data_IF_148952348494
#
_entry.id   IF_148952348494
#
_cell.length_a   1.000
_cell.length_b   1.000
_cell.length_c   1.000
_cell.angle_alpha   90.00
_cell.angle_beta   90.00
_cell.angle_gamma   90.00
#
_symmetry.space_group_name_H-M   'P 1'
#
loop_
_entity.id
_entity.type
_entity.pdbx_description
1 polymer ?
#
# COMPACT_ATOMS: atom_id res chain seq x y z
N UNK A 1 -10.23 40.44 -16.68
CA UNK A 1 -11.43 40.25 -15.33
C UNK A 1 -12.07 39.04 -14.90
N UNK A 2 -11.82 37.81 -14.22
CA UNK A 2 -12.52 37.10 -14.53
C UNK A 2 -12.39 35.51 -15.27
N UNK A 3 -12.07 34.78 -15.21
CA UNK A 3 -12.61 33.57 -14.96
C UNK A 3 -11.54 32.46 -13.77
N UNK A 4 -12.26 32.57 -12.49
CA UNK A 4 -11.77 30.90 -11.21
C UNK A 4 -11.81 29.84 -11.81
N UNK A 5 -10.70 29.42 -12.04
CA UNK A 5 -10.46 27.56 -11.81
C UNK A 5 -11.56 27.18 -11.15
N UNK A 6 -12.46 26.51 -11.57
CA UNK A 6 -13.29 25.44 -10.44
C UNK A 6 -12.79 24.36 -10.11
N UNK A 7 -12.85 23.75 -9.10
CA UNK A 7 -11.78 22.90 -8.22
C UNK A 7 -11.67 21.43 -8.75
N UNK A 8 -10.68 20.79 -9.05
CA UNK A 8 -10.40 19.49 -8.94
C UNK A 8 -11.30 18.76 -8.18
N UNK A 9 -11.92 18.27 -8.38
CA UNK A 9 -12.93 17.34 -7.61
C UNK A 9 -12.57 16.11 -7.45
N UNK A 10 -11.38 15.95 -6.33
CA UNK A 10 -10.58 14.97 -6.18
C UNK A 10 -11.01 13.59 -4.78
N UNK A 11 -12.30 14.34 -4.46
CA UNK A 11 -12.35 14.00 -3.49
C UNK A 11 -14.49 13.28 -3.67
N UNK A 12 -13.80 11.64 -4.14
CA UNK A 12 -15.01 10.42 -3.71
C UNK A 12 -15.92 10.46 -2.08
N UNK A 13 -16.83 10.66 -1.79
CA UNK A 13 -16.81 10.05 -0.37
C UNK A 13 -17.07 8.94 -0.29
N UNK A 14 -16.51 8.06 -0.17
CA UNK A 14 -16.63 5.89 -0.16
C UNK A 14 -17.28 6.12 0.97
N UNK A 15 -18.20 4.74 1.37
CA UNK A 15 -18.99 4.54 2.24
C UNK A 15 -18.10 3.50 2.89
N UNK A 16 -18.10 3.01 4.47
CA UNK A 16 -17.38 2.46 4.85
C UNK A 16 -17.03 0.99 3.99
N UNK A 17 -18.49 0.15 3.49
CA UNK A 17 -18.58 -0.83 3.50
C UNK A 17 -18.10 -1.18 1.66
N UNK A 18 -17.75 -0.32 0.73
CA UNK A 18 -17.60 0.15 -0.11
C UNK A 18 -16.23 0.21 -0.45
N UNK A 19 -15.49 0.16 0.41
CA UNK A 19 -13.92 0.06 0.86
C UNK A 19 -13.86 -1.50 0.01
N UNK A 20 -14.60 -2.81 1.10
CA UNK A 20 -14.28 -3.52 0.15
C UNK A 20 -14.22 -4.20 -1.49
N UNK A 21 -15.30 -3.66 -1.75
CA UNK A 21 -15.43 -3.75 -3.20
C UNK A 21 -13.92 -2.86 -4.11
N UNK A 22 -14.04 -2.19 -3.38
CA UNK A 22 -13.33 -0.53 -4.24
C UNK A 22 -11.50 -1.32 -4.52
N UNK A 23 -11.17 -2.07 -3.12
CA UNK A 23 -9.59 -2.48 -2.90
C UNK A 23 -9.58 -3.48 -3.67
N UNK A 24 -8.88 -3.11 -4.90
CA UNK A 24 -8.72 -4.38 -5.75
C UNK A 24 -7.08 -5.28 -5.10
N UNK A 25 -6.73 -5.71 -5.47
CA UNK A 25 -5.62 -6.46 -5.08
C UNK A 25 -4.22 -6.03 -5.56
N UNK A 26 -4.08 -5.39 -6.52
CA UNK A 26 -3.10 -4.68 -7.26
C UNK A 26 -2.83 -3.42 -6.49
N UNK A 27 -3.96 -2.61 -5.69
CA UNK A 27 -3.37 -1.61 -4.92
C UNK A 27 -3.06 -2.34 -3.68
N UNK A 28 -2.75 -3.20 -3.26
CA UNK A 28 -2.14 -3.70 -2.20
C UNK A 28 -0.49 -3.14 -1.98
N UNK A 29 -0.07 -3.24 -0.60
CA UNK A 29 1.67 -2.56 -0.97
C UNK A 29 2.43 -3.64 -0.95
N UNK A 30 1.82 -4.73 -0.99
CA UNK A 30 2.70 -6.22 -0.84
C UNK A 30 1.53 -6.86 -2.07
N UNK A 31 1.37 -6.77 -3.36
CA UNK A 31 0.38 -7.71 -4.34
C UNK A 31 0.71 -9.44 -3.78
N UNK A 32 2.08 -9.51 -3.80
CA UNK A 32 2.33 -10.47 -3.68
C UNK A 32 2.94 -10.84 -2.35
N UNK A 33 2.37 -11.25 -1.35
CA UNK A 33 3.29 -11.23 -0.13
C UNK A 33 4.10 -12.52 0.12
N UNK A 34 3.79 -13.61 -0.73
CA UNK A 34 4.20 -15.06 -0.87
C UNK A 34 5.85 -15.00 -1.58
N UNK A 35 5.71 -13.84 -2.43
CA UNK A 35 6.88 -13.43 -3.69
C UNK A 35 7.55 -12.63 -2.43
N UNK A 36 7.10 -12.00 -1.97
CA UNK A 36 7.66 -10.67 -1.05
C UNK A 36 8.47 -11.44 0.15
N UNK A 37 8.46 -12.59 0.61
CA UNK A 37 8.28 -13.29 1.69
C UNK A 37 9.88 -14.50 1.15
N UNK A 38 9.41 -14.89 -0.06
CA UNK A 38 10.70 -15.37 -0.85
C UNK A 38 11.96 -14.70 -0.70
N UNK A 39 11.40 -13.54 -1.46
CA UNK A 39 12.59 -12.63 -1.46
C UNK A 39 13.57 -12.46 -0.45
N UNK A 40 12.83 -11.86 0.81
CA UNK A 40 13.43 -11.78 2.26
C UNK A 40 13.95 -12.91 2.38
N UNK A 41 13.53 -13.93 2.42
CA UNK A 41 14.07 -15.44 2.71
C UNK A 41 15.58 -15.57 1.77
N UNK A 42 15.42 -15.30 0.66
CA UNK A 42 16.92 -15.39 -0.40
C UNK A 42 17.94 -14.60 -0.06
N UNK A 43 17.34 -13.08 0.25
CA UNK A 43 18.29 -12.38 0.13
C UNK A 43 18.91 -12.34 1.68
N UNK A 44 17.76 -12.49 2.56
CA UNK A 44 18.72 -12.93 4.05
C UNK A 44 19.57 -14.40 4.30
N UNK A 45 19.27 -15.12 3.23
CA UNK A 45 20.33 -16.56 2.79
C UNK A 45 21.29 -15.83 2.62
N UNK A 46 21.79 -14.70 1.13
CA UNK A 46 22.76 -14.57 1.02
C UNK A 46 23.58 -12.84 1.70
N UNK A 47 22.97 -12.30 1.58
CA UNK A 47 23.35 -11.02 2.30
C UNK A 47 23.24 -10.61 3.72
N UNK A 48 22.29 -11.44 5.00
CA UNK A 48 22.65 -11.23 5.86
C UNK A 48 23.11 -10.35 6.93
N UNK A 49 24.48 -9.78 6.74
CA UNK A 49 25.52 -9.09 6.86
C UNK A 49 25.30 -7.68 7.20
N UNK A 50 23.96 -6.98 6.92
CA UNK A 50 23.95 -5.28 6.93
C UNK A 50 22.37 -5.10 8.12
N UNK A 51 21.85 -5.97 8.43
CA UNK A 51 20.58 -5.79 9.40
C UNK A 51 19.57 -5.63 8.26
N UNK A 52 18.28 -6.37 8.36
CA UNK A 52 17.28 -6.21 7.72
C UNK A 52 16.36 -5.20 7.61
N UNK A 53 16.00 -4.56 6.09
CA UNK A 53 15.37 -3.52 6.15
C UNK A 53 14.30 -4.00 6.09
N UNK A 54 13.63 -4.07 7.03
CA UNK A 54 11.86 -4.65 8.04
C UNK A 54 11.93 -3.17 8.07
N UNK A 55 11.38 -2.29 6.95
CA UNK A 55 10.78 -1.17 7.49
C UNK A 55 9.12 -1.87 7.01
N UNK A 56 8.22 -2.30 8.64
CA UNK A 56 7.65 -2.04 8.94
C UNK A 56 6.43 -1.05 8.73
N UNK A 57 6.21 -1.16 7.82
CA UNK A 57 5.12 0.18 6.99
C UNK A 57 3.66 -0.37 7.49
N UNK A 58 3.41 0.38 8.61
CA UNK A 58 2.00 0.54 9.32
C UNK A 58 1.09 0.51 8.47
N UNK A 59 0.07 -1.03 8.83
CA UNK A 59 -1.14 -0.49 8.78
C UNK A 59 -2.39 -0.35 9.91
N UNK A 60 -2.81 0.71 9.43
CA UNK A 60 -3.91 1.21 10.28
C UNK A 60 -4.40 -0.16 11.25
N UNK A 61 -4.30 -0.82 11.67
CA UNK A 61 -5.37 -1.65 12.59
C UNK A 61 -6.26 -1.32 13.24
N UNK A 62 -6.99 -1.26 12.22
CA UNK A 62 -8.59 -1.36 12.52
C UNK A 62 -9.44 -2.75 12.01
N UNK A 63 -9.46 -3.36 13.42
CA UNK A 63 -10.33 -4.64 13.80
C UNK A 63 -11.79 -3.91 14.03
#
# INVERSE_FOLDING_TARGET
MITMVAGLQACAQVKPWERGDLARSEMAWDPDPLASTLDSHIYFAKEASSGGSAAEGGGCGCN
#
